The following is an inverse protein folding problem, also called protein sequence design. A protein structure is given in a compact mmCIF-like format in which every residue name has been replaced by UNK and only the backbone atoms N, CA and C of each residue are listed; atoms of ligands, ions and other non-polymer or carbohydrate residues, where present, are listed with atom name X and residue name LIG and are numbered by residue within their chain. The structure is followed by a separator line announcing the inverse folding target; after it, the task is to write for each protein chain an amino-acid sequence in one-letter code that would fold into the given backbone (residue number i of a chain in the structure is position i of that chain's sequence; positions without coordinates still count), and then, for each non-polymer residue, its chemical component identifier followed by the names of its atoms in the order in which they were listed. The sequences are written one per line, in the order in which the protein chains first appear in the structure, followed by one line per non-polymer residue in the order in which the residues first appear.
data_IF_249044667852
#
_entry.id   IF_249044667852
#
_cell.length_a   1.000
_cell.length_b   1.000
_cell.length_c   1.000
_cell.angle_alpha   90.00
_cell.angle_beta   90.00
_cell.angle_gamma   90.00
#
_symmetry.space_group_name_H-M   'P 1'
#
loop_
_entity.id
_entity.type
_entity.pdbx_description
1 polymer ?
#
# COMPACT_ATOMS: atom_id res chain seq x y z
N UNK A 1 -10.30 -34.97 -50.79
CA UNK A 1 -10.33 -33.60 -51.26
C UNK A 1 -11.08 -32.95 -50.45
N UNK A 2 -10.55 -32.28 -49.02
CA UNK A 2 -11.03 -31.23 -48.01
C UNK A 2 -10.17 -29.93 -48.42
N UNK A 3 -9.90 -29.41 -48.88
CA UNK A 3 -8.92 -27.61 -48.91
C UNK A 3 -9.70 -26.27 -48.93
N UNK A 4 -10.88 -26.37 -49.07
CA UNK A 4 -10.96 -24.57 -49.79
C UNK A 4 -11.91 -23.79 -48.77
N UNK A 5 -13.07 -24.82 -47.82
CA UNK A 5 -13.90 -23.83 -47.17
C UNK A 5 -13.16 -23.33 -45.34
N UNK A 6 -12.35 -24.11 -45.16
CA UNK A 6 -11.83 -23.88 -43.64
C UNK A 6 -10.87 -22.82 -43.56
N UNK A 7 -10.27 -22.36 -44.66
CA UNK A 7 -9.48 -21.15 -44.70
C UNK A 7 -10.05 -20.02 -44.58
N UNK A 8 -11.15 -19.54 -45.59
CA UNK A 8 -12.00 -17.96 -45.36
C UNK A 8 -12.35 -18.13 -43.09
N UNK A 9 -12.54 -18.86 -43.21
CA UNK A 9 -13.44 -18.52 -41.62
C UNK A 9 -12.03 -18.52 -40.55
N UNK A 10 -11.14 -18.76 -41.18
CA UNK A 10 -9.59 -18.19 -40.20
C UNK A 10 -9.41 -17.19 -40.41
N UNK A 11 -9.36 -16.75 -42.14
CA UNK A 11 -8.46 -15.08 -42.05
C UNK A 11 -10.09 -14.08 -41.84
N UNK A 12 -11.09 -14.75 -42.12
CA UNK A 12 -11.85 -13.47 -41.43
C UNK A 12 -12.20 -13.23 -39.84
N UNK A 13 -11.83 -14.49 -39.29
CA UNK A 13 -11.54 -14.05 -37.88
C UNK A 13 -10.08 -13.40 -37.47
N UNK A 14 -9.14 -13.84 -38.03
CA UNK A 14 -8.03 -12.87 -37.79
C UNK A 14 -8.05 -11.11 -38.29
N UNK A 15 -8.78 -10.98 -39.47
CA UNK A 15 -9.06 -10.18 -39.82
C UNK A 15 -9.93 -9.06 -38.60
N UNK A 16 -10.75 -9.40 -38.16
CA UNK A 16 -11.34 -8.92 -37.07
C UNK A 16 -10.67 -8.72 -35.70
N UNK A 17 -9.96 -9.83 -35.40
CA UNK A 17 -8.91 -9.59 -34.40
C UNK A 17 -8.37 -8.86 -34.25
N UNK A 18 -7.41 -8.42 -35.79
CA UNK A 18 -6.39 -7.03 -35.72
C UNK A 18 -7.15 -5.64 -36.03
N UNK A 19 -8.49 -5.71 -36.21
CA UNK A 19 -9.02 -4.63 -36.59
C UNK A 19 -9.89 -3.81 -35.27
N UNK A 20 -10.08 -5.06 -34.18
CA UNK A 20 -10.18 -4.83 -32.71
C UNK A 20 -9.29 -4.17 -32.13
N UNK A 21 -7.75 -4.43 -32.10
CA UNK A 21 -6.41 -4.72 -31.24
C UNK A 21 -6.37 -2.86 -31.83
N UNK A 22 -6.59 -2.88 -33.45
CA UNK A 22 -6.01 -1.19 -34.18
C UNK A 22 -7.09 -0.30 -33.70
N UNK A 23 -7.91 -0.37 -33.15
CA UNK A 23 -9.20 0.57 -33.00
C UNK A 23 -8.60 0.57 -31.07
N UNK A 24 -8.49 -0.79 -30.26
CA UNK A 24 -8.35 0.06 -29.19
C UNK A 24 -6.93 0.65 -28.54
N UNK A 25 -5.97 0.32 -29.48
CA UNK A 25 -4.64 0.80 -29.40
C UNK A 25 -4.62 2.27 -29.30
N UNK A 26 -5.40 2.71 -30.62
CA UNK A 26 -6.14 4.50 -30.12
C UNK A 26 -7.09 5.31 -29.37
N UNK A 27 -7.30 4.29 -28.53
CA UNK A 27 -8.53 4.69 -27.34
C UNK A 27 -7.38 5.43 -26.24
N UNK A 28 -6.46 5.14 -25.98
CA UNK A 28 -5.42 5.62 -24.93
C UNK A 28 -4.80 6.61 -25.68
N UNK A 29 -4.07 6.73 -26.91
CA UNK A 29 -3.82 7.74 -27.38
C UNK A 29 -4.94 8.99 -27.19
N UNK A 30 -5.82 8.69 -27.95
CA UNK A 30 -6.85 9.56 -27.70
C UNK A 30 -7.11 10.36 -26.60
N UNK A 31 -7.45 9.82 -25.51
CA UNK A 31 -7.26 10.16 -24.03
C UNK A 31 -6.29 10.92 -23.85
N UNK A 32 -4.97 10.58 -23.59
CA UNK A 32 -3.90 10.92 -23.37
C UNK A 32 -3.30 12.48 -24.20
N UNK A 33 -3.72 12.37 -25.40
CA UNK A 33 -3.64 13.26 -26.68
C UNK A 33 -4.68 14.48 -25.87
N UNK A 34 -5.81 13.87 -25.65
CA UNK A 34 -6.98 14.90 -25.11
C UNK A 34 -6.47 15.91 -23.90
N UNK A 35 -6.23 14.80 -23.17
CA UNK A 35 -5.61 15.69 -21.87
C UNK A 35 -4.63 16.57 -22.05
N UNK A 36 -3.49 16.34 -22.63
CA UNK A 36 -2.06 16.87 -23.37
C UNK A 36 -2.86 18.46 -23.89
N UNK A 37 -4.17 18.02 -24.52
CA UNK A 37 -4.75 19.14 -25.24
C UNK A 37 -5.86 19.96 -24.63
N UNK A 38 -5.79 20.02 -22.73
CA UNK A 38 -6.70 20.51 -22.04
C UNK A 38 -8.36 20.14 -22.21
N UNK A 39 -8.22 19.04 -22.92
CA UNK A 39 -9.80 18.32 -23.33
C UNK A 39 -9.51 17.15 -22.10
N UNK A 40 -10.66 17.57 -21.61
CA UNK A 40 -10.77 16.80 -20.05
C UNK A 40 -11.79 15.33 -20.81
N UNK A 41 -11.42 14.22 -21.27
CA UNK A 41 -11.77 13.07 -21.69
C UNK A 41 -11.90 12.01 -20.76
N UNK A 42 -13.34 11.26 -20.67
CA UNK A 42 -13.88 10.73 -20.40
C UNK A 42 -13.08 9.18 -19.73
N UNK A 43 -12.27 8.77 -18.96
CA UNK A 43 -11.65 7.30 -19.14
C UNK A 43 -13.17 6.23 -18.62
N UNK A 44 -12.92 5.08 -19.39
CA UNK A 44 -13.37 4.43 -19.18
C UNK A 44 -12.26 3.00 -18.48
N UNK A 45 -12.77 3.06 -16.92
CA UNK A 45 -11.98 2.23 -16.51
C UNK A 45 -12.74 0.47 -16.56
N UNK A 46 -13.61 0.20 -17.17
CA UNK A 46 -14.29 -1.19 -17.36
C UNK A 46 -13.39 -1.97 -18.40
N UNK A 47 -13.35 -0.67 -19.64
CA UNK A 47 -11.93 -1.32 -20.68
C UNK A 47 -10.15 -1.21 -20.11
N UNK A 48 -10.80 -0.70 -19.72
CA UNK A 48 -8.74 -0.73 -18.61
C UNK A 48 -8.65 -1.69 -18.30
N UNK A 49 -10.10 -2.46 -17.09
CA UNK A 49 -9.74 -3.80 -16.89
C UNK A 49 -10.06 -5.34 -17.60
N UNK A 50 -9.92 -4.83 -19.17
CA UNK A 50 -10.14 -6.39 -19.67
C UNK A 50 -8.64 -6.40 -19.88
N UNK A 51 -9.04 -8.04 -19.07
CA UNK A 51 -7.41 -8.59 -19.38
C UNK A 51 -6.76 -9.26 -20.99
N UNK A 52 -7.73 -9.47 -21.87
CA UNK A 52 -7.51 -9.13 -23.26
C UNK A 52 -6.17 -8.09 -23.85
N UNK A 53 -6.60 -6.81 -23.37
CA UNK A 53 -6.17 -5.96 -23.46
C UNK A 53 -5.31 -5.26 -22.93
N UNK A 54 -5.03 -5.74 -21.39
CA UNK A 54 -4.23 -5.50 -20.26
C UNK A 54 -2.48 -4.91 -20.73
N UNK A 55 -2.23 -5.85 -21.88
CA UNK A 55 -0.31 -5.59 -22.02
C UNK A 55 -0.64 -4.77 -23.01
N UNK A 56 -1.29 -4.34 -24.51
CA UNK A 56 -1.41 -4.05 -24.75
C UNK A 56 -1.59 -1.96 -24.24
N UNK A 57 -2.74 -1.84 -23.51
CA UNK A 57 -2.34 -0.98 -22.41
C UNK A 57 -1.34 -0.38 -21.62
N UNK A 58 -1.01 -1.39 -21.42
CA UNK A 58 0.15 -1.30 -20.06
C UNK A 58 1.73 -0.43 -21.50
N UNK A 59 1.53 -1.41 -22.38
CA UNK A 59 2.93 -0.45 -23.34
C UNK A 59 2.70 0.54 -23.72
N UNK A 60 1.28 1.06 -23.94
CA UNK A 60 1.03 2.42 -24.59
C UNK A 60 0.90 3.68 -23.29
N UNK A 61 0.37 3.11 -22.19
CA UNK A 61 1.17 3.93 -21.27
C UNK A 61 2.33 3.91 -20.48
N UNK A 62 3.17 3.16 -20.75
CA UNK A 62 4.46 3.07 -20.44
C UNK A 62 5.25 4.56 -21.51
N UNK A 63 5.08 4.51 -22.43
CA UNK A 63 5.18 6.04 -23.51
C UNK A 63 5.24 6.92 -22.74
N UNK A 64 4.17 7.23 -22.16
CA UNK A 64 3.63 8.33 -21.32
C UNK A 64 4.01 8.81 -20.29
N UNK A 65 4.82 7.86 -19.70
CA UNK A 65 5.43 7.81 -18.41
C UNK A 65 6.39 8.74 -18.65
N UNK A 66 7.13 8.82 -19.80
CA UNK A 66 8.11 9.50 -20.43
C UNK A 66 8.22 10.92 -21.10
N UNK A 67 6.66 11.32 -20.91
CA UNK A 67 6.40 12.43 -21.48
C UNK A 67 6.73 13.31 -20.70
N UNK A 68 6.76 15.00 -21.66
CA UNK A 68 7.05 15.71 -21.05
C UNK A 68 6.68 16.70 -20.01
N UNK A 69 5.14 16.49 -20.38
CA UNK A 69 4.82 17.03 -19.11
C UNK A 69 3.95 15.97 -17.96
N UNK A 70 4.69 16.95 -17.04
CA UNK A 70 4.36 15.99 -15.43
C UNK A 70 3.28 15.27 -15.42
N UNK A 71 2.05 16.30 -15.60
CA UNK A 71 0.34 15.60 -15.23
C UNK A 71 0.67 14.10 -16.21
N UNK A 72 0.67 14.60 -17.48
CA UNK A 72 0.77 13.64 -18.48
C UNK A 72 1.43 12.15 -17.47
N UNK A 73 2.66 12.28 -17.21
CA UNK A 73 3.17 10.95 -16.55
C UNK A 73 2.33 10.90 -15.07
N UNK A 74 2.11 11.59 -14.54
CA UNK A 74 1.30 11.48 -13.13
C UNK A 74 -0.11 10.58 -13.91
N UNK A 75 -0.89 11.25 -14.76
CA UNK A 75 -1.98 10.14 -15.19
C UNK A 75 -1.44 8.50 -15.90
N UNK A 76 -0.23 8.41 -16.56
CA UNK A 76 0.25 7.53 -17.30
C UNK A 76 0.14 6.85 -15.99
N UNK A 77 0.87 7.10 -15.06
CA UNK A 77 1.52 6.25 -13.28
C UNK A 77 -0.20 5.69 -12.67
N UNK A 78 -0.98 6.47 -12.82
CA UNK A 78 -2.22 5.96 -12.34
C UNK A 78 -3.53 5.11 -12.87
N UNK A 79 -2.88 5.32 -14.48
CA UNK A 79 -3.59 4.18 -15.10
C UNK A 79 -2.47 2.90 -14.93
N UNK A 80 -1.53 2.84 -14.81
CA UNK A 80 -0.86 1.69 -15.05
C UNK A 80 -1.23 1.07 -13.33
N UNK A 81 -1.03 2.12 -12.07
CA UNK A 81 -1.58 1.21 -11.07
C UNK A 81 -3.14 0.65 -10.95
N UNK A 82 -3.67 1.28 -11.73
CA UNK A 82 -5.27 0.59 -12.32
C UNK A 82 -5.18 -0.76 -12.89
N UNK A 83 -4.73 -0.72 -13.81
CA UNK A 83 -4.28 -2.12 -14.68
C UNK A 83 -4.02 -3.25 -13.48
N UNK A 84 -2.82 -2.65 -12.81
CA UNK A 84 -2.10 -3.71 -12.44
C UNK A 84 -3.34 -3.92 -11.21
N UNK A 85 -4.10 -3.36 -10.51
CA UNK A 85 -4.85 -4.06 -9.40
C UNK A 85 -5.94 -5.11 -9.74
N UNK A 86 -6.26 -5.03 -11.56
CA UNK A 86 -6.92 -5.83 -11.95
C UNK A 86 -6.48 -7.36 -12.89
N UNK A 87 -5.27 -6.92 -12.98
CA UNK A 87 -4.37 -8.51 -13.64
C UNK A 87 -4.09 -8.94 -12.91
N UNK A 88 -3.95 -10.08 -13.17
CA UNK A 88 -3.55 -11.34 -12.87
C UNK A 88 -2.35 -11.96 -13.68
N UNK A 89 -1.70 -11.05 -13.66
CA UNK A 89 -0.29 -11.36 -14.60
C UNK A 89 0.52 -11.01 -14.02
N UNK A 90 1.58 -12.33 -13.79
CA UNK A 90 2.80 -12.06 -12.85
C UNK A 90 3.70 -10.73 -13.21
N UNK A 91 3.92 -11.12 -14.76
CA UNK A 91 4.86 -11.02 -15.84
C UNK A 91 4.38 -9.32 -16.17
N UNK A 92 3.08 -8.83 -16.23
CA UNK A 92 2.92 -7.55 -16.21
C UNK A 92 2.98 -6.73 -15.06
N UNK A 93 2.40 -7.57 -13.76
CA UNK A 93 2.85 -6.86 -12.21
C UNK A 93 4.57 -6.41 -12.09
N UNK A 94 4.97 -7.40 -12.44
CA UNK A 94 6.85 -7.14 -12.28
C UNK A 94 6.84 -6.07 -13.54
N UNK A 95 6.64 -6.04 -14.42
CA UNK A 95 6.61 -4.43 -15.76
C UNK A 95 6.23 -3.10 -14.94
N UNK A 96 4.88 -3.07 -14.12
CA UNK A 96 4.55 -2.04 -13.61
C UNK A 96 5.55 -1.73 -12.78
N UNK A 97 5.56 -3.00 -11.61
CA UNK A 97 6.90 -2.42 -10.59
C UNK A 97 8.38 -1.57 -10.93
N UNK A 98 8.26 -2.61 -12.00
CA UNK A 98 10.39 -1.73 -12.85
C UNK A 98 9.55 -0.08 -12.93
N UNK A 99 8.65 -0.06 -13.86
CA UNK A 99 8.24 1.65 -14.13
C UNK A 99 7.65 2.24 -13.27
N UNK A 100 7.52 1.96 -12.14
CA UNK A 100 6.76 2.65 -10.51
C UNK A 100 8.82 3.10 -9.90
N UNK A 101 9.96 2.09 -9.91
CA UNK A 101 10.84 2.00 -9.52
C UNK A 101 11.65 3.48 -10.29
N UNK A 102 11.75 3.00 -11.42
CA UNK A 102 12.12 4.27 -12.81
C UNK A 102 11.42 6.03 -12.43
N UNK A 103 10.16 5.77 -11.80
CA UNK A 103 9.55 7.20 -11.18
C UNK A 103 10.21 7.08 -10.06
N UNK A 104 10.82 6.79 -9.21
CA UNK A 104 11.38 7.41 -8.19
C UNK A 104 12.72 8.23 -8.52
N UNK A 105 12.87 8.50 -10.22
CA UNK A 105 14.17 9.28 -10.68
C UNK A 105 13.64 10.54 -11.16
N UNK A 106 12.34 10.60 -11.16
CA UNK A 106 11.49 11.85 -12.06
C UNK A 106 11.97 13.23 -11.63
N UNK A 107 11.86 13.99 -12.19
CA UNK A 107 12.47 15.40 -11.78
C UNK A 107 11.28 16.04 -11.25
N UNK A 108 10.10 16.15 -11.26
CA UNK A 108 9.03 16.42 -10.34
C UNK A 108 8.27 15.83 -9.05
N UNK A 109 8.79 16.29 -7.78
CA UNK A 109 8.32 15.86 -6.78
C UNK A 109 7.45 14.95 -6.53
N UNK A 110 5.73 15.68 -6.96
CA UNK A 110 4.61 14.93 -7.27
C UNK A 110 4.53 13.64 -8.04
N UNK A 111 5.38 13.61 -8.78
CA UNK A 111 5.43 12.32 -9.51
C UNK A 111 6.33 11.25 -8.93
N UNK A 112 6.84 11.54 -8.27
CA UNK A 112 8.04 10.91 -7.28
C UNK A 112 6.65 10.04 -6.38
N UNK A 113 6.60 10.81 -5.23
CA UNK A 113 5.48 10.62 -4.15
C UNK A 113 4.28 9.98 -5.09
N UNK A 114 3.91 9.82 -5.81
CA UNK A 114 2.64 9.26 -6.70
C UNK A 114 3.06 7.57 -6.81
N UNK A 115 4.39 7.52 -7.06
CA UNK A 115 5.05 6.27 -7.23
C UNK A 115 5.25 5.49 -5.75
N UNK A 116 6.06 6.27 -4.95
CA UNK A 116 6.23 5.80 -3.80
C UNK A 116 4.47 5.26 -3.38
N UNK A 117 3.40 5.75 -2.98
CA UNK A 117 2.81 5.18 -2.78
C UNK A 117 1.89 4.42 -3.60
N UNK A 118 2.20 3.91 -5.02
CA UNK A 118 2.07 2.59 -5.49
C UNK A 118 3.16 1.77 -5.15
N UNK A 119 4.15 1.37 -5.06
CA UNK A 119 5.17 0.99 -5.05
C UNK A 119 4.30 -0.41 -3.50
N UNK A 120 4.20 0.76 -2.20
CA UNK A 120 3.43 0.35 -1.25
C UNK A 120 2.48 -1.04 -1.41
N UNK A 121 1.94 -1.05 -2.66
CA UNK A 121 0.84 -2.15 -2.98
C UNK A 121 1.73 -3.76 -3.52
N UNK A 122 2.55 -3.46 -3.58
CA UNK A 122 3.33 -4.97 -4.10
C UNK A 122 3.70 -5.40 -2.63
N UNK A 123 3.81 -7.03 -2.82
CA UNK A 123 4.83 -7.52 -1.95
C UNK A 123 5.82 -7.75 -2.05
N UNK A 124 6.77 -7.53 -1.25
CA UNK A 124 8.27 -8.05 -1.18
C UNK A 124 8.42 -8.46 -1.85
N UNK A 125 8.72 -9.93 -1.66
CA UNK A 125 8.89 -10.99 -2.85
C UNK A 125 8.91 -10.85 -4.32
N UNK A 126 8.44 -9.64 -4.74
CA UNK A 126 8.33 -8.95 -6.10
C UNK A 126 9.46 -8.21 -6.40
N UNK A 127 10.00 -7.36 -5.38
CA UNK A 127 11.35 -6.56 -5.45
C UNK A 127 12.76 -7.66 -5.61
N UNK A 128 13.35 -6.74 -6.48
CA UNK A 128 14.41 -7.44 -7.12
C UNK A 128 15.38 -6.25 -5.91
N UNK A 129 16.65 -7.09 -5.56
CA UNK A 129 17.86 -6.33 -4.98
C UNK A 129 17.97 -4.88 -5.65
N UNK A 130 18.26 -4.56 -6.69
CA UNK A 130 18.38 -3.32 -7.47
C UNK A 130 17.12 -2.53 -7.04
N UNK A 131 15.90 -3.05 -7.41
CA UNK A 131 15.08 -2.03 -6.73
C UNK A 131 14.76 -1.43 -5.44
N UNK A 132 15.08 -2.62 -5.05
CA UNK A 132 15.58 -2.26 -2.97
C UNK A 132 16.10 -1.28 -2.75
N UNK A 133 17.12 -0.92 -3.45
CA UNK A 133 18.11 -0.07 -3.50
C UNK A 133 18.26 0.74 -4.55
N UNK A 134 17.35 0.90 -5.38
CA UNK A 134 17.09 2.67 -5.82
C UNK A 134 15.64 2.90 -4.83
N UNK A 135 14.80 2.31 -4.17
CA UNK A 135 14.06 2.49 -2.79
C UNK A 135 15.12 3.03 -1.97
N UNK A 136 15.81 2.81 -1.50
CA UNK A 136 16.56 3.46 -0.57
C UNK A 136 17.68 4.16 -0.93
N UNK A 137 17.93 4.46 -2.33
CA UNK A 137 18.90 5.69 -2.17
C UNK A 137 17.76 7.04 -2.53
N UNK A 138 16.64 6.70 -2.94
CA UNK A 138 15.36 7.77 -2.74
C UNK A 138 15.53 8.63 -1.62
N UNK A 139 14.92 7.39 -0.87
CA UNK A 139 14.69 7.56 0.81
C UNK A 139 15.66 8.39 0.96
N UNK A 140 17.16 8.05 1.22
CA UNK A 140 18.20 8.57 1.96
C UNK A 140 18.31 9.84 1.20
N UNK A 141 18.48 10.48 -0.20
CA UNK A 141 18.79 11.51 -0.90
C UNK A 141 17.93 12.73 -0.33
N UNK A 142 16.20 12.30 -0.36
CA UNK A 142 15.02 13.38 -0.31
C UNK A 142 14.66 12.66 0.84
N UNK A 143 14.98 12.51 2.18
CA UNK A 143 14.35 12.25 3.19
C UNK A 143 12.45 12.06 3.16
N UNK A 144 12.57 11.50 2.35
CA UNK A 144 11.20 11.43 1.91
C UNK A 144 10.60 10.22 3.18
N UNK A 145 9.74 10.80 3.87
CA UNK A 145 8.93 9.77 5.33
C UNK A 145 8.64 8.66 4.56
N UNK A 146 8.01 8.37 3.56
CA UNK A 146 6.84 7.18 3.05
C UNK A 146 8.21 6.36 2.02
N UNK A 147 9.20 6.89 1.78
CA UNK A 147 9.89 5.51 0.61
C UNK A 147 10.92 5.83 1.97
N UNK A 148 11.12 6.28 3.38
CA UNK A 148 12.14 5.71 4.29
C UNK A 148 11.34 4.43 4.78
N UNK A 149 10.03 4.38 4.98
CA UNK A 149 9.27 3.52 5.23
C UNK A 149 9.34 2.38 4.58
N UNK A 150 9.21 2.61 3.18
CA UNK A 150 9.14 1.40 2.23
C UNK A 150 10.57 1.09 1.97
N UNK A 151 11.17 1.74 2.23
CA UNK A 151 13.07 0.94 2.83
C UNK A 151 12.82 -0.05 3.45
N UNK A 152 12.37 0.81 4.86
CA UNK A 152 12.46 0.04 6.35
C UNK A 152 11.35 -1.75 5.74
N UNK A 153 10.05 -1.80 4.95
CA UNK A 153 9.36 -2.55 4.77
C UNK A 153 10.58 -3.46 3.81
N UNK A 154 11.15 -3.09 3.12
CA UNK A 154 11.92 -4.04 1.86
C UNK A 154 13.18 -4.19 2.51
N UNK A 155 13.48 -3.72 3.57
CA UNK A 155 14.86 -4.25 4.16
C UNK A 155 16.13 -4.35 3.51
N UNK A 156 16.21 -3.40 2.58
CA UNK A 156 17.06 -3.31 1.89
C UNK A 156 18.59 -3.11 2.08
N UNK A 157 19.89 -4.02 1.28
CA UNK A 157 20.80 -3.87 1.81
C UNK A 157 21.54 -2.54 2.03
N UNK A 158 21.97 -2.67 3.68
CA UNK A 158 22.58 -1.00 3.95
C UNK A 158 21.79 0.00 4.76
N UNK A 159 20.05 -0.34 4.39
CA UNK A 159 19.00 0.45 5.12
C UNK A 159 19.06 0.53 6.34
N UNK A 160 19.74 -0.35 7.32
CA UNK A 160 19.98 0.20 8.74
C UNK A 160 21.05 1.48 9.11
N UNK A 161 21.78 1.15 8.16
CA UNK A 161 22.83 2.30 9.03
C UNK A 161 22.27 3.92 7.91
N UNK A 162 22.13 3.55 6.84
CA UNK A 162 21.48 4.79 5.88
C UNK A 162 20.04 5.83 6.87
N UNK A 163 19.35 4.47 7.40
CA UNK A 163 18.34 5.30 7.89
C UNK A 163 18.61 5.45 9.66
N UNK A 164 19.11 4.86 10.51
CA UNK A 164 19.99 5.38 11.39
C UNK A 164 20.75 6.75 11.50
N UNK A 165 21.30 7.44 10.12
CA UNK A 165 21.52 8.87 10.13
C UNK A 165 20.71 9.51 10.29
N UNK A 166 19.22 8.94 9.09
CA UNK A 166 18.43 10.24 9.46
C UNK A 166 17.48 10.27 10.25
N UNK A 167 17.57 9.35 11.57
CA UNK A 167 16.89 9.14 12.39
C UNK A 167 17.45 10.09 13.57
N UNK A 168 18.91 10.24 13.68
CA UNK A 168 19.62 11.18 14.35
C UNK A 168 20.20 12.85 13.91
N UNK A 169 19.51 12.94 12.40
CA UNK A 169 19.90 13.72 12.20
C UNK A 169 19.50 15.23 12.31
N UNK A 170 19.35 16.15 13.08
CA UNK A 170 18.96 17.65 13.21
C UNK A 170 18.21 18.09 12.24
N UNK A 171 19.16 18.31 10.87
CA UNK A 171 18.72 19.17 9.74
C UNK A 171 17.23 18.29 9.12
N UNK A 172 17.33 16.81 9.45
CA UNK A 172 15.87 16.05 8.83
C UNK A 172 14.83 16.58 9.42
N UNK A 173 13.59 17.07 8.67
CA UNK A 173 12.39 17.10 9.12
C UNK A 173 12.16 15.92 10.33
N UNK A 174 11.33 16.43 11.25
CA UNK A 174 10.52 15.32 12.63
C UNK A 174 9.58 14.22 12.15
N UNK A 175 8.97 14.84 10.77
CA UNK A 175 8.21 13.57 9.84
C UNK A 175 9.15 12.84 9.57
N UNK A 176 10.39 12.77 8.59
CA UNK A 176 11.40 12.35 8.40
C UNK A 176 12.03 11.57 9.06
N UNK A 177 12.36 12.27 10.77
CA UNK A 177 13.24 11.35 11.45
C UNK A 177 12.05 10.41 12.36
N UNK A 178 10.81 10.49 12.23
CA UNK A 178 10.07 9.65 12.85
C UNK A 178 9.83 8.31 12.04
N UNK A 179 9.32 8.47 10.52
CA UNK A 179 9.19 7.79 9.81
C UNK A 179 10.91 6.51 9.88
N UNK A 180 11.81 7.44 9.31
CA UNK A 180 12.72 6.59 9.86
C UNK A 180 12.85 5.57 11.35
N UNK A 181 12.84 6.27 12.65
CA UNK A 181 12.36 5.79 13.63
C UNK A 181 11.61 4.58 13.37
N UNK A 182 10.71 4.64 12.74
CA UNK A 182 9.28 2.73 12.26
C UNK A 182 10.15 2.33 11.79
N UNK A 183 10.96 2.65 10.63
CA UNK A 183 11.62 1.74 9.67
C UNK A 183 12.16 1.22 10.23
N UNK A 184 12.78 1.57 11.31
CA UNK A 184 14.35 0.93 12.13
C UNK A 184 13.65 -0.33 12.94
N UNK A 185 12.62 -0.02 13.74
CA UNK A 185 11.73 -0.54 14.38
C UNK A 185 10.97 -1.81 14.05
N UNK A 186 10.66 -1.67 12.78
CA UNK A 186 9.99 -2.00 11.66
C UNK A 186 11.06 -3.87 11.10
N UNK A 187 12.43 -3.33 11.25
CA UNK A 187 13.58 -4.05 11.03
C UNK A 187 14.26 -4.57 12.24
N UNK A 188 13.20 -4.66 13.15
CA UNK A 188 13.83 -5.14 14.44
C UNK A 188 15.65 -4.41 15.40
N UNK A 189 15.23 -3.06 15.02
CA UNK A 189 16.37 -2.62 16.01
C UNK A 189 15.57 -2.19 17.46
N UNK A 190 15.88 -2.62 18.19
CA UNK A 190 15.55 -2.81 19.81
C UNK A 190 15.54 -1.68 20.33
N UNK A 191 16.70 -0.40 20.49
CA UNK A 191 16.66 0.79 20.64
C UNK A 191 15.29 1.87 20.14
N UNK A 192 15.11 1.51 18.91
CA UNK A 192 14.29 1.92 18.27
C UNK A 192 12.11 1.56 18.82
N UNK A 193 12.46 0.10 18.97
CA UNK A 193 11.06 -0.92 19.84
C UNK A 193 10.95 -0.24 20.93
N UNK A 194 12.00 -0.09 21.85
CA UNK A 194 11.86 0.70 23.11
C UNK A 194 11.94 1.95 23.28
N UNK A 195 12.21 2.99 22.40
CA UNK A 195 11.86 4.21 22.34
C UNK A 195 10.29 4.25 21.93
N UNK A 196 9.54 3.26 21.26
CA UNK A 196 8.05 3.62 21.01
C UNK A 196 7.38 2.96 22.09
N UNK A 197 7.19 1.84 22.75
CA UNK A 197 7.15 1.19 23.99
C UNK A 197 7.42 2.14 25.65
N UNK A 198 8.51 3.05 25.59
CA UNK A 198 8.49 4.18 26.05
C UNK A 198 7.22 5.00 26.05
N UNK A 199 6.94 5.57 24.84
CA UNK A 199 6.30 6.51 24.71
C UNK A 199 4.96 6.37 24.42
N UNK A 200 4.33 4.73 24.04
CA UNK A 200 3.30 4.33 23.91
C UNK A 200 2.83 4.17 25.98
N UNK A 201 3.56 3.76 26.54
CA UNK A 201 3.18 4.11 28.24
C UNK A 201 3.04 4.89 28.89
N UNK A 202 3.83 6.24 28.62
CA UNK A 202 3.51 7.45 28.99
C UNK A 202 2.28 8.25 29.06
N UNK A 203 1.44 7.94 27.98
CA UNK A 203 0.06 8.89 27.51
C UNK A 203 -0.97 7.56 27.87
N UNK A 204 -1.82 8.43 28.70
CA UNK A 204 -3.08 7.57 29.01
C UNK A 204 -3.81 7.05 27.88
N UNK A 205 -4.62 6.08 27.63
CA UNK A 205 -5.27 5.75 26.44
C UNK A 205 -6.78 6.56 26.34
N UNK A 206 -6.68 6.70 25.10
CA UNK A 206 -7.98 7.61 24.46
C UNK A 206 -7.63 7.75 23.06
N UNK A 207 -9.03 8.29 22.28
CA UNK A 207 -9.20 7.84 20.61
C UNK A 207 -7.31 8.37 20.17
N UNK A 208 -7.19 9.53 20.59
CA UNK A 208 -6.13 9.94 19.75
C UNK A 208 -4.83 9.13 19.79
N UNK A 209 -4.25 8.95 21.48
CA UNK A 209 -2.94 7.95 21.42
C UNK A 209 -3.91 6.14 20.79
N UNK A 210 -4.86 6.31 20.54
CA UNK A 210 -4.84 4.62 20.40
C UNK A 210 -4.99 4.59 18.79
N UNK A 211 -5.42 6.02 18.32
CA UNK A 211 -4.75 5.82 16.61
C UNK A 211 -3.40 5.81 16.30
N UNK A 212 -2.97 6.57 16.77
CA UNK A 212 -1.12 6.37 17.03
C UNK A 212 -0.95 5.48 17.05
N UNK A 213 -0.77 4.64 17.96
CA UNK A 213 -0.34 3.28 18.56
C UNK A 213 -0.75 2.46 17.36
N UNK A 214 -2.31 2.48 16.66
CA UNK A 214 -2.61 1.62 15.90
C UNK A 214 -1.78 2.14 14.32
N UNK A 215 -1.60 3.10 13.95
CA UNK A 215 -1.01 3.42 12.99
C UNK A 215 0.75 3.28 12.78
N UNK A 216 0.80 2.96 13.98
CA UNK A 216 2.32 2.79 13.87
C UNK A 216 2.51 0.77 14.61
N UNK A 217 1.43 0.34 15.28
CA UNK A 217 1.63 -1.14 14.87
C UNK A 217 1.07 -1.53 13.51
N UNK A 218 0.49 -0.80 12.61
CA UNK A 218 0.11 -1.15 11.60
C UNK A 218 0.86 -1.25 10.33
N UNK A 219 2.19 -0.17 10.42
CA UNK A 219 3.39 -0.37 9.58
C UNK A 219 4.42 -0.83 10.33
N UNK A 220 4.86 -0.71 11.89
CA UNK A 220 5.87 -1.67 12.25
C UNK A 220 5.81 -3.32 12.23
N UNK A 221 4.47 -3.95 12.53
CA UNK A 221 4.31 -5.26 12.62
C UNK A 221 5.07 -5.88 13.94
N UNK A 222 5.68 -5.14 15.04
CA UNK A 222 6.25 -6.00 15.99
C UNK A 222 5.38 -6.35 17.54
N UNK A 223 5.89 -7.02 17.79
CA UNK A 223 5.22 -7.81 18.92
C UNK A 223 4.95 -7.21 20.19
N UNK A 224 6.65 -6.44 20.28
CA UNK A 224 6.14 -5.40 21.48
C UNK A 224 4.95 -4.19 21.46
N UNK A 225 5.10 -4.12 20.42
CA UNK A 225 3.77 -2.58 20.20
C UNK A 225 2.30 -3.05 20.01
N UNK A 226 2.52 -4.65 19.17
CA UNK A 226 0.88 -4.72 19.16
C UNK A 226 0.24 -5.21 20.59
N UNK A 227 1.37 -5.92 21.59
CA UNK A 227 0.99 -6.32 22.60
C UNK A 227 0.31 -5.30 23.80
N UNK A 228 0.71 -3.90 23.07
CA UNK A 228 0.38 -2.73 24.09
C UNK A 228 -1.58 -2.44 23.33
N UNK A 229 -1.63 -2.79 22.03
CA UNK A 229 -3.08 -2.80 21.67
C UNK A 229 -4.19 -4.33 22.33
N UNK A 230 -2.80 -4.95 22.55
CA UNK A 230 -3.61 -6.72 22.79
C UNK A 230 -3.76 -6.17 24.63
N UNK A 231 -3.38 -5.33 25.31
CA UNK A 231 -3.02 -5.22 26.65
C UNK A 231 -4.68 -4.02 26.61
N UNK A 232 -4.47 -3.35 26.08
CA UNK A 232 -6.40 -2.05 26.39
C UNK A 232 -7.35 -3.04 25.30
N UNK A 233 -7.39 -4.33 25.08
CA UNK A 233 -8.40 -5.17 24.51
C UNK A 233 -8.57 -5.79 26.21
N UNK A 234 -8.05 -5.94 26.72
CA UNK A 234 -8.06 -7.09 27.79
C UNK A 234 -8.76 -5.91 29.07
N UNK A 235 -8.51 -4.09 28.70
CA UNK A 235 -8.75 -3.84 29.87
C UNK A 235 -10.15 -3.34 29.23
N UNK A 236 -10.42 -2.62 30.67
CA UNK A 236 -12.40 -1.97 30.66
C UNK A 236 -11.85 -0.49 30.63
N UNK A 237 -10.96 0.37 30.21
CA UNK A 237 -11.01 1.98 29.89
C UNK A 237 -11.94 2.16 29.03
N UNK A 238 -12.60 3.54 29.48
CA UNK A 238 -13.97 4.09 29.20
C UNK A 238 -13.44 5.55 28.63
N UNK A 239 -12.62 5.68 27.83
CA UNK A 239 -11.80 6.72 27.41
C UNK A 239 -12.13 7.19 26.01
N UNK A 240 -12.65 6.74 25.23
CA UNK A 240 -12.65 6.65 23.64
C UNK A 240 -14.11 7.00 23.46
N UNK A 241 -14.56 7.59 22.19
CA UNK A 241 -15.59 7.86 21.53
C UNK A 241 -16.34 7.05 20.43
N UNK A 242 -17.78 6.71 20.69
CA UNK A 242 -18.47 6.52 19.35
C UNK A 242 -18.17 6.94 18.00
N UNK A 243 -18.05 6.64 17.23
CA UNK A 243 -18.10 6.71 15.59
C UNK A 243 -19.62 7.37 15.22
N UNK A 244 -20.58 6.85 16.06
CA UNK A 244 -21.89 7.27 15.95
C UNK A 244 -22.32 8.88 16.21
N UNK A 245 -22.63 9.29 15.17
CA UNK A 245 -22.36 11.20 15.44
C UNK A 245 -23.63 11.40 16.56
N UNK A 246 -24.65 10.26 16.51
CA UNK A 246 -25.84 10.40 17.49
C UNK A 246 -25.89 10.01 18.58
N UNK A 247 -24.49 9.54 19.09
CA UNK A 247 -24.19 9.21 20.53
C UNK A 247 -22.72 9.39 21.22
N UNK A 248 -22.81 10.84 21.57
CA UNK A 248 -21.58 10.78 21.89
C UNK A 248 -21.88 11.06 23.59
N UNK A 249 -21.08 9.55 23.59
CA UNK A 249 -20.89 9.12 24.87
C UNK A 249 -19.68 8.07 25.03
N UNK A 250 -18.95 7.87 26.08
CA UNK A 250 -17.54 6.78 26.24
C UNK A 250 -18.12 5.89 26.23
N UNK A 251 -17.17 5.17 25.08
CA UNK A 251 -16.37 3.85 24.83
C UNK A 251 -15.80 3.03 25.67
N UNK A 252 -15.68 1.55 25.22
CA UNK A 252 -14.60 0.85 25.82
C UNK A 252 -12.91 1.29 24.50
N UNK A 253 -12.31 1.53 25.00
CA UNK A 253 -11.33 1.68 24.29
C UNK A 253 -10.19 0.38 23.53
N UNK A 254 -11.58 -0.73 23.65
CA UNK A 254 -11.11 -2.26 23.73
C UNK A 254 -11.63 -1.87 22.12
N UNK A 255 -12.88 -2.00 21.89
CA UNK A 255 -13.25 -1.77 20.48
C UNK A 255 -12.37 -1.31 19.19
N UNK A 256 -12.35 -0.08 19.96
CA UNK A 256 -10.82 0.69 18.81
C UNK A 256 -9.69 -0.34 18.95
N UNK A 257 -9.45 -0.79 19.71
CA UNK A 257 -7.97 -1.65 19.85
C UNK A 257 -8.32 -2.65 18.60
N UNK A 258 -9.50 -3.53 19.14
CA UNK A 258 -9.64 -4.94 18.02
C UNK A 258 -9.75 -4.59 16.54
N UNK A 259 -10.01 -3.31 15.83
CA UNK A 259 -10.09 -3.08 14.49
C UNK A 259 -8.64 -2.80 14.37
N UNK A 260 -7.72 -2.14 15.08
CA UNK A 260 -6.14 -2.41 14.33
C UNK A 260 -5.29 -3.66 14.40
N UNK A 261 -5.77 -4.64 15.15
CA UNK A 261 -4.96 -5.82 15.42
C UNK A 261 -5.56 -6.63 14.33
N UNK A 262 -6.81 -6.63 14.08
CA UNK A 262 -7.45 -7.57 13.07
C UNK A 262 -6.67 -7.61 12.03
N UNK A 263 -6.50 -6.75 11.15
CA UNK A 263 -5.44 -6.69 9.98
C UNK A 263 -3.84 -6.72 10.50
N UNK A 264 -3.71 -7.48 11.75
CA UNK A 264 -2.41 -7.52 11.98
C UNK A 264 -2.12 -8.74 11.99
N UNK A 265 -2.42 -9.20 13.04
CA UNK A 265 -2.36 -11.06 13.65
C UNK A 265 -2.92 -11.73 13.05
N UNK A 266 -2.33 -12.85 12.43
CA UNK A 266 -2.96 -13.87 11.10
C UNK A 266 -3.72 -14.66 12.33
N UNK A 267 -4.56 -15.07 11.57
CA UNK A 267 -5.66 -15.77 12.40
C UNK A 267 -6.45 -15.22 13.24
N UNK A 268 -6.82 -14.05 13.70
CA UNK A 268 -7.18 -12.94 14.52
C UNK A 268 -8.74 -13.69 14.50
N UNK A 269 -9.40 -13.63 15.55
CA UNK A 269 -10.81 -14.66 15.39
C UNK A 269 -12.13 -13.73 14.98
N UNK A 270 -11.98 -12.80 14.57
CA UNK A 270 -12.90 -11.47 13.88
C UNK A 270 -12.58 -10.76 12.55
N UNK A 271 -12.81 -11.20 11.30
CA UNK A 271 -12.91 -10.49 10.06
C UNK A 271 -12.64 -8.85 10.24
N UNK A 272 -12.18 -8.25 9.17
CA UNK A 272 -12.67 -6.89 8.77
C UNK A 272 -13.64 -6.53 7.42
N UNK A 273 -14.50 -5.59 7.68
CA UNK A 273 -14.85 -5.53 6.21
C UNK A 273 -14.51 -4.45 5.31
N UNK A 274 -15.28 -4.91 4.14
CA UNK A 274 -13.86 -3.80 3.03
C UNK A 274 -13.90 -2.29 3.54
N UNK A 275 -14.88 -1.82 4.68
CA UNK A 275 -14.64 -0.14 5.27
C UNK A 275 -13.50 -0.05 6.19
N UNK A 276 -13.00 -1.37 6.87
CA UNK A 276 -11.59 -1.70 7.91
C UNK A 276 -12.17 -1.81 9.11
N UNK A 277 -13.48 -2.03 9.14
CA UNK A 277 -14.16 -2.09 10.54
C UNK A 277 -14.39 -3.74 10.74
N UNK A 278 -14.75 -3.91 11.81
CA UNK A 278 -14.50 -5.40 11.88
C UNK A 278 -16.15 -5.67 11.24
N UNK A 279 -16.31 -7.00 11.18
CA UNK A 279 -17.33 -8.00 10.88
C UNK A 279 -18.13 -8.22 11.58
N UNK A 280 -18.61 -7.44 12.76
CA UNK A 280 -19.97 -7.81 13.29
C UNK A 280 -20.22 -6.77 13.94
N UNK A 281 -21.95 -6.93 14.46
CA UNK A 281 -22.58 -6.53 14.51
C UNK A 281 -22.75 -6.12 15.85
N UNK A 282 -22.42 -6.98 16.79
CA UNK A 282 -22.32 -7.14 18.53
C UNK A 282 -20.84 -6.99 18.65
N UNK A 283 -20.31 -5.41 18.94
CA UNK A 283 -19.47 -4.96 19.41
C UNK A 283 -18.90 -6.07 20.78
N UNK A 284 -19.90 -6.30 21.39
CA UNK A 284 -20.31 -6.47 22.89
C UNK A 284 -19.28 -8.24 22.82
N UNK A 285 -20.05 -9.02 21.94
CA UNK A 285 -20.17 -10.31 22.03
C UNK A 285 -18.46 -10.65 21.46
N UNK A 286 -18.40 -9.94 20.11
CA UNK A 286 -16.72 -9.57 19.54
C UNK A 286 -15.62 -9.76 20.55
N UNK A 287 -16.22 -8.73 21.62
CA UNK A 287 -14.82 -8.02 22.73
C UNK A 287 -14.72 -9.35 23.36
N UNK A 288 -15.67 -10.46 23.49
CA UNK A 288 -15.84 -11.29 24.91
C UNK A 288 -15.13 -12.57 24.04
N UNK A 289 -15.11 -12.99 22.54
CA UNK A 289 -14.57 -13.59 22.21
C UNK A 289 -12.79 -13.05 21.68
N UNK A 290 -12.41 -11.96 21.25
CA UNK A 290 -11.37 -11.37 21.51
C UNK A 290 -10.62 -12.00 22.55
N UNK A 291 -11.16 -11.56 23.61
CA UNK A 291 -10.42 -11.42 24.91
C UNK A 291 -10.10 -13.15 25.49
N UNK A 292 -11.22 -13.97 25.31
CA UNK A 292 -10.58 -15.43 25.08
C UNK A 292 -9.86 -15.90 24.32
N UNK A 293 -9.76 -15.55 23.01
CA UNK A 293 -8.69 -15.75 21.96
C UNK A 293 -7.00 -15.16 22.40
N UNK A 294 -7.11 -14.26 22.99
CA UNK A 294 -6.02 -13.14 23.57
C UNK A 294 -5.48 -14.53 24.33
N UNK A 295 -5.82 -14.69 25.32
CA UNK A 295 -5.71 -15.48 26.50
C UNK A 295 -5.05 -17.26 26.21
N UNK A 296 -5.36 -17.48 24.77
CA UNK A 296 -5.57 -19.03 24.21
C UNK A 296 -4.03 -19.02 23.32
N UNK A 297 -3.87 -17.72 22.55
CA UNK A 297 -2.68 -17.33 21.97
C UNK A 297 -1.89 -16.68 22.54
N UNK A 298 -0.73 -16.47 23.24
CA UNK A 298 0.34 -15.99 24.17
C UNK A 298 1.36 -15.70 22.40
N UNK A 299 1.45 -17.18 22.02
CA UNK A 299 2.22 -17.07 21.12
C UNK A 299 1.55 -16.79 19.56
N UNK A 300 0.67 -15.82 19.24
CA UNK A 300 -0.17 -15.29 18.40
C UNK A 300 1.51 -14.69 17.03
N UNK A 301 0.94 -14.95 15.72
CA UNK A 301 1.77 -14.34 14.31
C UNK A 301 1.42 -13.00 13.82
N UNK A 302 2.19 -12.59 13.89
CA UNK A 302 1.90 -11.52 12.88
C UNK A 302 2.19 -11.30 11.20
N UNK A 303 1.77 -10.66 10.65
CA UNK A 303 1.54 -10.38 9.36
C UNK A 303 2.48 -9.48 9.17
N UNK A 304 3.92 -9.87 8.54
CA UNK A 304 4.86 -9.34 8.37
C UNK A 304 5.73 -8.63 6.51
N UNK A 305 4.42 -9.35 5.77
CA UNK A 305 5.05 -9.38 4.35
C UNK A 305 3.95 -8.65 3.87
N UNK A 306 2.85 -7.87 4.64
CA UNK A 306 2.29 -6.35 3.95
C UNK A 306 2.82 -5.25 4.26
N UNK A 307 2.94 -4.36 3.83
CA UNK A 307 3.75 -3.04 4.04
C UNK A 307 2.59 -2.41 5.08
#
# INVERSE_FOLDING_TARGET
MPSKFNRILQLSGCLLFTSLIIAQDTYLDEVMLGYRQDRVLRINYEQLQDPSLASVHMSRLIDYTLDSQSFIRQMAYRLLGHIDQHTASPDLRITVLDRFSYCLDDPVPMVREQCVTQLKRFPDSLFTPSQRQIILEHALRYADPEAIKLAGYLRADGAVEGIKRLAGDPDVSRESRIAARMALARMGDPDELDYFDRIIRKVAINDDHLMAIGELAAYVRAKPITDQLLQVILDDQLNCTSTDPDRDQPILCAYRAMEYVAGIIRDFPIGVRPSGDLDTDDYSQALRIVRQWIRSHPEYQIATNVY
#
